data_IF_019014340853
#
_entry.id   IF_019014340853
#
_cell.length_a   1.000
_cell.length_b   1.000
_cell.length_c   1.000
_cell.angle_alpha   90.00
_cell.angle_beta   90.00
_cell.angle_gamma   90.00
#
_symmetry.space_group_name_H-M   'P 1'
#
loop_
_entity.id
_entity.type
_entity.pdbx_description
1 polymer ?
#
# COMPACT_ATOMS: atom_id res chain seq x y z
N UNK A 1 2.04 33.04 -34.22
CA UNK A 1 2.39 32.38 -32.65
C UNK A 1 3.04 33.24 -32.04
N UNK A 2 2.53 34.41 -30.95
CA UNK A 2 3.07 35.24 -30.34
C UNK A 2 3.48 34.01 -28.82
N UNK A 3 4.68 34.87 -27.87
CA UNK A 3 4.95 34.18 -26.79
C UNK A 3 3.59 34.09 -26.04
N UNK A 4 2.99 34.68 -25.59
CA UNK A 4 1.53 35.13 -25.04
C UNK A 4 0.57 33.75 -25.77
N UNK A 5 0.64 33.82 -26.98
CA UNK A 5 -0.22 32.62 -27.54
C UNK A 5 0.22 31.16 -27.56
N UNK A 6 1.63 30.96 -27.25
CA UNK A 6 2.27 29.69 -26.93
C UNK A 6 2.06 29.26 -25.19
N UNK A 7 2.46 30.18 -24.01
CA UNK A 7 2.06 30.15 -23.02
C UNK A 7 0.68 29.68 -22.73
N UNK A 8 -0.63 30.47 -23.27
CA UNK A 8 -1.60 29.86 -23.49
C UNK A 8 -2.46 28.55 -23.85
N UNK A 9 -1.56 28.61 -24.99
CA UNK A 9 -2.09 26.90 -25.20
C UNK A 9 -1.03 25.93 -24.65
N UNK A 10 -0.28 26.04 -24.22
CA UNK A 10 0.76 25.38 -23.45
C UNK A 10 0.07 24.76 -21.84
N UNK A 11 -0.46 26.35 -21.17
CA UNK A 11 -1.90 25.74 -19.75
C UNK A 11 -2.94 25.08 -20.28
N UNK A 12 -3.39 25.13 -21.49
CA UNK A 12 -4.88 24.54 -21.86
C UNK A 12 -4.58 23.19 -22.17
N UNK A 13 -3.48 22.63 -22.72
CA UNK A 13 -2.50 20.99 -22.45
C UNK A 13 -2.46 20.84 -21.60
N UNK A 14 -1.47 21.35 -20.37
CA UNK A 14 -1.30 21.19 -18.75
C UNK A 14 -3.53 20.61 -18.06
N UNK A 15 -3.90 21.66 -18.39
CA UNK A 15 -4.83 21.46 -17.99
C UNK A 15 -6.03 20.53 -18.28
N UNK A 16 -5.56 20.27 -19.64
CA UNK A 16 -6.77 18.95 -20.57
C UNK A 16 -5.85 17.97 -19.56
N UNK A 17 -4.72 17.76 -19.55
CA UNK A 17 -4.03 16.31 -19.01
C UNK A 17 -4.00 16.24 -17.75
N UNK A 18 -4.20 17.44 -16.63
CA UNK A 18 -4.27 17.08 -15.23
C UNK A 18 -5.67 16.79 -15.05
N UNK A 19 -6.35 17.34 -15.73
CA UNK A 19 -8.11 16.93 -15.32
C UNK A 19 -8.29 15.56 -15.34
N UNK A 20 -7.78 14.59 -16.73
CA UNK A 20 -7.80 13.25 -16.40
C UNK A 20 -7.75 12.06 -14.99
N UNK A 21 -9.24 11.53 -15.27
CA UNK A 21 -9.66 10.85 -14.32
C UNK A 21 -9.27 9.31 -14.64
N UNK A 22 -9.42 9.28 -16.07
CA UNK A 22 -9.10 8.03 -16.69
C UNK A 22 -8.22 6.95 -15.71
N UNK A 23 -9.02 5.74 -16.08
CA UNK A 23 -7.99 4.19 -15.69
C UNK A 23 -7.56 3.66 -16.80
N UNK A 24 -6.22 3.45 -16.63
CA UNK A 24 -5.92 2.72 -18.10
C UNK A 24 -5.38 1.20 -17.89
N UNK A 25 -5.69 0.10 -18.67
CA UNK A 25 -5.57 -0.93 -18.61
C UNK A 25 -5.62 -1.84 -16.94
N UNK A 26 -7.05 -1.63 -16.89
CA UNK A 26 -7.27 -1.83 -15.75
C UNK A 26 -8.25 -2.64 -15.59
N UNK A 27 -8.37 -4.17 -14.60
CA UNK A 27 -9.31 -4.86 -14.87
C UNK A 27 -10.23 -5.03 -13.63
N UNK A 28 -11.66 -4.86 -13.56
CA UNK A 28 -12.55 -4.98 -12.71
C UNK A 28 -11.92 -4.35 -11.28
N UNK A 29 -11.49 -3.09 -11.72
CA UNK A 29 -11.58 -1.62 -10.67
C UNK A 29 -13.21 -0.76 -10.36
N UNK A 30 -13.42 -1.10 -9.49
CA UNK A 30 -14.50 0.10 -8.85
C UNK A 30 -13.86 1.34 -7.95
N UNK A 31 -14.88 2.25 -8.54
CA UNK A 31 -14.63 3.38 -7.80
C UNK A 31 -12.95 4.16 -7.57
N UNK A 32 -12.53 3.69 -8.94
CA UNK A 32 -10.89 3.79 -9.12
C UNK A 32 -10.46 4.97 -9.93
N UNK A 33 -9.54 6.20 -9.52
CA UNK A 33 -9.21 7.18 -10.51
C UNK A 33 -7.94 7.12 -11.15
N UNK A 34 -7.53 7.59 -11.94
CA UNK A 34 -6.18 7.62 -12.50
C UNK A 34 -5.30 6.61 -12.11
N UNK A 35 -5.65 5.48 -12.09
CA UNK A 35 -5.29 4.03 -12.37
C UNK A 35 -4.76 3.22 -13.41
N UNK A 36 -3.88 2.45 -13.51
CA UNK A 36 -2.83 2.31 -14.29
C UNK A 36 -2.36 0.78 -14.02
N UNK A 37 -2.47 -0.21 -15.25
CA UNK A 37 -2.50 -1.55 -14.91
C UNK A 37 -2.75 -2.32 -13.95
N UNK A 38 -4.54 -2.38 -13.42
CA UNK A 38 -4.40 -2.88 -11.55
C UNK A 38 -5.30 -3.03 -12.22
N UNK A 39 -5.49 -4.73 -11.08
CA UNK A 39 -6.64 -5.40 -11.59
C UNK A 39 -7.23 -5.68 -9.78
N UNK A 40 -9.25 -5.64 -9.79
CA UNK A 40 -9.31 -5.95 -8.32
C UNK A 40 -9.44 -4.64 -7.61
N UNK A 41 -9.40 -3.40 -8.51
CA UNK A 41 -8.95 -2.76 -7.02
C UNK A 41 -9.90 -1.98 -6.50
N UNK A 42 -10.64 -1.32 -5.20
CA UNK A 42 -11.38 -0.59 -4.76
C UNK A 42 -11.44 0.41 -4.42
N UNK A 43 -12.37 1.74 -4.53
CA UNK A 43 -12.00 2.83 -3.90
C UNK A 43 -10.60 3.57 -3.96
N UNK A 44 -9.78 3.70 -4.86
CA UNK A 44 -8.99 4.06 -4.93
C UNK A 44 -7.97 4.73 -6.20
N UNK A 45 -7.12 5.62 -5.66
CA UNK A 45 -6.30 6.56 -6.82
C UNK A 45 -5.40 6.82 -7.16
N UNK A 46 -4.57 7.07 -8.00
CA UNK A 46 -3.42 6.92 -8.65
C UNK A 46 -2.57 5.76 -8.38
N UNK A 47 -2.95 4.78 -8.57
CA UNK A 47 -2.35 3.21 -8.44
C UNK A 47 -1.37 2.75 -9.83
N UNK A 48 -1.11 2.26 -9.44
CA UNK A 48 -0.14 1.89 -10.40
C UNK A 48 0.69 -0.02 -10.87
N UNK A 49 0.08 -0.91 -11.54
CA UNK A 49 0.20 -2.09 -11.07
C UNK A 49 0.14 -2.81 -10.12
N UNK A 50 -1.18 -2.46 -9.36
CA UNK A 50 -1.55 -2.97 -8.27
C UNK A 50 -2.47 -3.89 -8.38
N UNK A 51 -2.65 -4.63 -7.44
CA UNK A 51 -3.71 -5.95 -7.39
C UNK A 51 -4.54 -6.13 -6.03
N UNK A 52 -6.04 -6.11 -6.06
CA UNK A 52 -6.27 -5.70 -4.83
C UNK A 52 -6.49 -5.20 -3.81
N UNK A 53 -6.32 -3.75 -4.17
CA UNK A 53 -5.29 -2.95 -3.23
C UNK A 53 -7.34 -2.10 -2.85
N UNK A 54 -7.69 -1.59 -1.85
CA UNK A 54 -8.75 -1.25 -1.41
C UNK A 54 -8.45 0.20 -0.64
N UNK A 55 -8.95 1.28 -0.80
CA UNK A 55 -8.87 2.57 0.18
C UNK A 55 -7.38 3.34 -0.18
N UNK A 56 -6.79 2.92 -1.31
CA UNK A 56 -5.55 3.29 -1.38
C UNK A 56 -5.05 4.18 -2.16
N UNK A 57 -3.81 5.18 -2.12
CA UNK A 57 -3.41 5.97 -3.08
C UNK A 57 -1.77 6.10 -3.27
N UNK A 58 -1.84 6.73 -4.32
CA UNK A 58 -0.19 7.02 -4.68
C UNK A 58 0.64 5.19 -4.75
N UNK A 59 -0.05 4.01 -4.69
CA UNK A 59 0.84 2.78 -4.49
C UNK A 59 1.08 2.80 -6.30
N UNK A 60 2.81 2.20 -5.95
CA UNK A 60 2.70 0.87 -7.47
C UNK A 60 3.36 0.17 -6.76
N UNK A 61 3.48 -1.11 -7.72
CA UNK A 61 3.52 -2.63 -7.81
C UNK A 61 3.04 -3.55 -6.55
N UNK A 62 2.31 -3.04 -5.68
CA UNK A 62 1.84 -3.31 -4.67
C UNK A 62 0.13 -4.21 -4.53
N UNK A 63 0.36 -5.47 -3.65
CA UNK A 63 -0.98 -5.98 -3.49
C UNK A 63 -1.62 -6.53 -2.28
N UNK A 64 -2.90 -6.58 -2.32
CA UNK A 64 -3.51 -6.96 -0.72
C UNK A 64 -3.17 -5.74 -0.16
N UNK A 65 -3.10 -4.45 0.07
CA UNK A 65 -3.40 -3.36 0.81
C UNK A 65 -4.39 -2.72 0.68
N UNK A 66 -4.72 -2.19 2.12
CA UNK A 66 -5.93 -1.84 2.01
C UNK A 66 -5.75 -0.34 3.11
N UNK A 67 -6.23 1.02 3.00
CA UNK A 67 -6.25 2.37 3.50
C UNK A 67 -4.43 2.64 3.35
N UNK A 68 -3.78 2.45 2.33
CA UNK A 68 -2.18 2.60 2.48
C UNK A 68 -2.06 3.94 1.15
N UNK A 69 -1.11 4.42 1.70
CA UNK A 69 -0.74 6.35 0.47
C UNK A 69 0.98 5.45 0.65
N UNK A 70 1.30 5.91 -0.60
CA UNK A 70 2.70 6.34 -1.24
C UNK A 70 3.14 4.93 -1.04
N UNK A 71 2.96 3.76 -1.18
CA UNK A 71 3.46 2.40 -1.32
C UNK A 71 3.96 2.15 -2.69
N UNK A 72 5.51 1.53 -2.16
CA UNK A 72 6.03 1.26 -3.63
C UNK A 72 6.51 -0.64 -3.10
N UNK A 73 6.21 -1.18 -4.20
CA UNK A 73 5.95 -2.86 -4.25
C UNK A 73 6.30 -3.02 -2.91
N UNK A 74 4.62 -2.95 -2.57
CA UNK A 74 4.56 -3.86 -0.55
C UNK A 74 3.47 -4.75 -1.08
N UNK A 75 3.30 -5.61 0.24
CA UNK A 75 2.41 -6.58 0.23
C UNK A 75 1.50 -6.49 1.58
N UNK A 76 0.06 -6.95 1.56
CA UNK A 76 -0.68 -7.42 2.47
C UNK A 76 -0.36 -6.30 3.88
N UNK A 77 -0.64 -4.68 3.12
CA UNK A 77 -0.19 -3.77 4.43
C UNK A 77 -1.81 -2.97 4.77
N UNK A 78 -1.76 -2.75 5.59
CA UNK A 78 -2.59 -1.72 6.11
C UNK A 78 -2.96 -0.53 6.83
N UNK A 79 -3.34 0.38 6.18
CA UNK A 79 -2.84 1.42 7.50
C UNK A 79 -1.93 2.39 7.18
N UNK A 80 -1.28 2.24 6.44
CA UNK A 80 0.66 2.56 6.02
C UNK A 80 0.90 3.51 5.50
N UNK A 81 1.76 4.15 5.68
CA UNK A 81 1.99 5.26 4.88
C UNK A 81 3.26 5.16 4.24
N UNK A 82 3.65 5.79 2.83
CA UNK A 82 5.38 5.91 2.82
C UNK A 82 6.29 4.75 2.98
N UNK A 83 5.73 3.55 2.67
CA UNK A 83 6.36 2.23 3.10
C UNK A 83 7.10 2.00 1.38
N UNK A 84 8.37 1.46 1.35
CA UNK A 84 8.88 0.52 0.29
C UNK A 84 9.22 -0.88 0.62
N UNK A 85 9.14 -1.69 -0.64
CA UNK A 85 9.70 -3.02 -0.43
C UNK A 85 9.28 -4.23 0.72
N UNK A 86 8.18 -3.73 1.50
CA UNK A 86 7.85 -4.16 2.83
C UNK A 86 6.86 -5.00 2.56
N UNK A 87 6.23 -5.63 3.83
CA UNK A 87 5.44 -7.00 3.78
C UNK A 87 4.57 -7.08 5.29
N UNK A 88 3.21 -6.85 5.17
CA UNK A 88 2.74 -7.62 6.62
C UNK A 88 2.96 -6.21 7.83
N UNK A 89 2.79 -5.29 6.89
CA UNK A 89 2.97 -3.78 7.59
C UNK A 89 0.90 -3.17 8.24
N UNK A 90 1.56 -2.82 9.53
CA UNK A 90 0.23 -1.92 9.81
C UNK A 90 0.51 -1.29 10.57
N UNK A 91 -0.43 0.10 10.21
CA UNK A 91 0.16 1.33 10.78
C UNK A 91 1.27 1.92 10.55
N UNK A 92 2.02 1.49 9.93
CA UNK A 92 3.63 1.58 9.54
C UNK A 92 3.61 2.85 8.80
N UNK A 93 4.86 3.21 8.79
CA UNK A 93 5.32 5.35 8.57
C UNK A 93 6.83 5.06 7.85
N UNK A 94 7.06 5.10 6.70
CA UNK A 94 8.35 5.31 6.29
C UNK A 94 9.05 4.18 6.53
N UNK A 95 8.83 3.00 6.39
CA UNK A 95 9.63 1.91 6.78
C UNK A 95 9.86 0.97 5.24
N UNK A 96 11.04 0.64 5.22
CA UNK A 96 12.16 0.24 4.13
C UNK A 96 12.78 -0.93 3.89
N UNK A 97 12.02 -2.51 3.37
CA UNK A 97 12.32 -3.15 3.66
C UNK A 97 11.94 -4.08 4.87
N UNK A 98 11.02 -3.92 5.12
CA UNK A 98 10.25 -4.73 6.49
C UNK A 98 8.92 -5.64 6.46
N UNK A 99 9.32 -6.61 7.33
CA UNK A 99 8.01 -7.61 7.59
C UNK A 99 7.36 -7.81 9.01
N UNK A 100 6.35 -7.91 8.93
CA UNK A 100 5.88 -7.66 10.23
C UNK A 100 5.88 -6.90 10.88
N UNK A 101 5.60 -5.32 10.83
CA UNK A 101 5.74 -4.28 11.88
C UNK A 101 4.65 -3.84 12.38
N UNK A 102 4.58 -3.32 13.15
CA UNK A 102 3.07 -2.79 13.66
C UNK A 102 2.90 -1.45 14.25
N UNK A 103 2.52 -0.57 13.67
CA UNK A 103 2.99 0.97 14.56
C UNK A 103 4.65 1.59 14.54
N UNK A 104 5.23 0.59 13.18
CA UNK A 104 6.43 1.11 13.18
C UNK A 104 7.00 2.53 12.50
N UNK A 105 7.76 2.93 13.01
CA UNK A 105 8.26 4.46 12.11
C UNK A 105 9.78 4.34 11.37
N UNK A 106 10.07 4.66 10.42
CA UNK A 106 11.35 4.61 9.90
C UNK A 106 12.30 3.38 10.05
N UNK A 107 12.30 2.25 10.09
CA UNK A 107 12.34 1.15 10.52
C UNK A 107 13.15 0.85 9.24
N UNK A 108 14.37 0.11 8.82
CA UNK A 108 15.00 -0.16 7.93
C UNK A 108 15.45 -1.73 8.14
N UNK A 109 14.69 -2.87 6.77
CA UNK A 109 15.14 -4.06 7.15
C UNK A 109 15.27 -4.61 8.63
N UNK A 110 13.89 -4.73 9.01
CA UNK A 110 13.65 -5.29 10.71
C UNK A 110 11.95 -5.78 10.65
N UNK A 111 12.37 -6.87 11.23
CA UNK A 111 11.02 -8.06 11.31
C UNK A 111 10.52 -8.27 12.75
N UNK A 112 9.35 -8.43 13.06
CA UNK A 112 8.58 -8.84 13.95
C UNK A 112 8.82 -7.05 15.09
N UNK A 113 8.09 -6.01 14.55
CA UNK A 113 8.53 -5.19 15.56
C UNK A 113 7.40 -4.27 16.11
N UNK A 114 6.99 -3.83 17.24
CA UNK A 114 5.93 -3.17 17.88
C UNK A 114 6.14 -1.76 18.33
N UNK A 115 5.98 -0.79 17.73
CA UNK A 115 6.48 0.67 17.91
C UNK A 115 7.74 0.84 18.56
N UNK A 116 8.43 0.37 16.95
CA UNK A 116 9.94 0.10 16.99
C UNK A 116 10.83 -0.87 18.28
N UNK A 117 9.98 -1.61 18.42
CA UNK A 117 10.41 -2.78 19.76
C UNK A 117 10.67 -3.61 19.40
N UNK A 118 11.70 -4.41 19.63
CA UNK A 118 11.02 -5.91 18.68
C UNK A 118 11.22 -6.91 19.53
N UNK A 119 10.30 -7.88 18.91
CA UNK A 119 9.70 -8.70 20.04
C UNK A 119 9.89 -10.32 19.00
N UNK A 120 10.13 -11.13 19.63
CA UNK A 120 9.35 -12.50 19.66
C UNK A 120 8.56 -12.86 18.70
N UNK A 121 8.65 -13.65 18.01
CA UNK A 121 7.52 -14.22 16.90
C UNK A 121 6.05 -14.60 17.60
N UNK A 122 6.41 -15.50 18.88
CA UNK A 122 5.39 -15.75 19.35
C UNK A 122 4.58 -14.49 20.08
N UNK A 123 5.36 -13.70 20.50
CA UNK A 123 4.93 -12.64 21.30
C UNK A 123 3.87 -11.67 20.41
N UNK A 124 4.93 -11.75 19.28
CA UNK A 124 4.36 -10.39 18.63
C UNK A 124 3.14 -10.58 17.81
N UNK A 125 2.86 -12.08 17.56
CA UNK A 125 1.31 -12.44 16.51
C UNK A 125 0.31 -12.26 17.81
N UNK A 126 0.82 -12.36 19.56
CA UNK A 126 -0.40 -12.48 20.52
C UNK A 126 -0.82 -11.38 20.60
N UNK A 127 0.12 -10.07 20.69
CA UNK A 127 -0.01 -9.11 21.03
C UNK A 127 -0.83 -8.31 19.82
N UNK A 128 -0.06 -8.47 18.07
CA UNK A 128 -1.01 -7.60 17.14
C UNK A 128 -2.51 -8.26 17.25
N UNK A 129 -2.30 -9.49 17.29
CA UNK A 129 -3.81 -10.37 17.16
C UNK A 129 -4.82 -9.23 18.10
N UNK A 130 -4.60 -9.13 19.36
CA UNK A 130 -5.11 -8.36 20.05
C UNK A 130 -5.13 -6.64 19.55
N UNK A 131 -4.25 -5.76 19.68
CA UNK A 131 -4.36 -4.40 18.68
C UNK A 131 -5.07 -4.37 17.80
N UNK A 132 -5.17 -5.62 16.53
CA UNK A 132 -5.98 -5.28 15.59
C UNK A 132 -7.52 -5.05 16.27
N UNK A 133 -7.91 -6.23 17.17
CA UNK A 133 -9.26 -6.20 17.15
C UNK A 133 -9.92 -4.45 17.98
N UNK A 134 -9.25 -4.45 18.80
CA UNK A 134 -9.03 -3.33 19.72
C UNK A 134 -9.37 -1.86 18.71
N UNK A 135 -7.86 -1.93 17.65
CA UNK A 135 -8.52 -0.84 16.86
C UNK A 135 -9.48 -0.79 15.47
N UNK A 136 -10.04 -1.97 15.77
CA UNK A 136 -10.91 -2.02 14.42
C UNK A 136 -10.54 -2.34 13.22
N UNK A 137 -9.01 -2.72 12.87
CA UNK A 137 -8.90 -3.21 11.79
C UNK A 137 -8.78 -4.53 11.44
N UNK A 138 -9.56 -5.32 11.89
CA UNK A 138 -9.99 -6.67 11.45
C UNK A 138 -10.51 -6.68 10.05
N UNK A 139 -9.80 -7.32 9.30
CA UNK A 139 -10.19 -7.63 7.85
C UNK A 139 -12.11 -7.67 7.62
N UNK A 140 -12.24 -6.66 6.46
CA UNK A 140 -13.64 -6.45 6.43
C UNK A 140 -13.62 -7.50 5.22
N UNK A 141 -14.50 -8.28 5.50
CA UNK A 141 -15.27 -9.80 4.50
C UNK A 141 -14.39 -9.51 3.11
N UNK A 142 -13.30 -10.47 3.03
CA UNK A 142 -12.53 -10.68 1.77
C UNK A 142 -11.24 -11.04 1.74
N UNK A 143 -10.48 -10.76 3.21
CA UNK A 143 -9.44 -11.00 3.08
C UNK A 143 -9.19 -12.40 3.26
N UNK A 144 -8.60 -13.68 2.81
CA UNK A 144 -8.07 -14.60 3.06
C UNK A 144 -6.89 -14.47 4.04
N UNK A 145 -7.34 -15.77 5.34
CA UNK A 145 -6.50 -15.46 6.64
C UNK A 145 -4.71 -15.37 5.81
N UNK A 146 -4.18 -14.70 6.60
CA UNK A 146 -2.32 -14.74 6.15
C UNK A 146 -2.33 -15.90 6.10
N UNK A 147 -1.29 -16.41 5.38
CA UNK A 147 -0.70 -17.90 5.42
C UNK A 147 -0.30 -17.95 6.45
N UNK A 148 0.10 -19.22 7.37
CA UNK A 148 0.60 -19.46 8.28
C UNK A 148 2.48 -19.85 7.68
N UNK A 149 3.11 -19.38 8.33
CA UNK A 149 4.42 -18.79 7.75
C UNK A 149 4.78 -20.39 7.39
N UNK A 150 5.49 -20.34 5.81
CA UNK A 150 5.92 -21.58 5.96
C UNK A 150 7.60 -21.67 6.45
N UNK A 151 7.68 -22.54 6.77
CA UNK A 151 9.09 -22.78 7.65
C UNK A 151 10.40 -22.99 6.86
N UNK A 152 11.05 -21.50 7.04
CA UNK A 152 11.93 -21.10 6.18
C UNK A 152 12.92 -21.81 6.66
N UNK A 153 13.38 -23.16 5.53
CA UNK A 153 14.75 -24.17 5.96
C UNK A 153 15.99 -22.80 5.73
N UNK A 154 16.55 -23.40 6.85
CA UNK A 154 17.80 -23.06 7.15
C UNK A 154 18.71 -23.68 6.29
N UNK A 155 19.41 -22.58 4.76
CA UNK A 155 19.81 -22.89 4.40
C UNK A 155 21.37 -22.71 5.22
N UNK A 156 22.22 -23.96 4.76
CA UNK A 156 23.53 -24.20 5.58
C UNK A 156 24.75 -23.37 4.66
#
# INVERSE_FOLDING_TARGET
MTRAEFEAELRKLIQAFETGTGNERCVACVACERCVDCTFCRNSKALQRCHYCVDSQRCSDSTHCRGCRDLIACSHCVASERCTQSSYLVRSVDCTGCTYCFGCVGLVRKDFHILNQPYDRSSYFKLTAKLMRELGLSAGSGAEPAPAPAARAAQR
#
